data_IF_401171092905
#
_entry.id   IF_401171092905
#
_cell.length_a   1.000
_cell.length_b   1.000
_cell.length_c   1.000
_cell.angle_alpha   90.00
_cell.angle_beta   90.00
_cell.angle_gamma   90.00
#
_symmetry.space_group_name_H-M   'P 1'
#
loop_
_entity.id
_entity.type
_entity.pdbx_description
1 polymer ?
#
# COMPACT_ATOMS: atom_id res chain seq x y z
N UNK A 1 -21.00 31.90 10.45
CA UNK A 1 -22.29 31.66 11.39
C UNK A 1 -22.77 29.73 10.54
N UNK A 2 -22.88 29.19 11.73
CA UNK A 2 -23.03 28.06 11.19
C UNK A 2 -22.26 27.25 10.67
N UNK A 3 -21.43 26.44 11.12
CA UNK A 3 -21.83 25.01 12.14
C UNK A 3 -22.88 24.11 11.85
N UNK A 4 -22.64 23.07 10.93
CA UNK A 4 -22.94 21.54 11.44
C UNK A 4 -22.78 19.92 10.40
N UNK A 5 -21.64 19.50 10.31
CA UNK A 5 -22.05 18.16 9.98
C UNK A 5 -20.89 17.51 10.38
N UNK A 6 -21.07 16.78 11.61
CA UNK A 6 -19.96 15.70 11.96
C UNK A 6 -19.79 14.32 11.31
N UNK A 7 -18.86 14.26 10.94
CA UNK A 7 -18.92 12.94 10.14
C UNK A 7 -18.97 11.60 11.50
N UNK A 8 -20.18 11.49 11.65
CA UNK A 8 -20.87 10.44 11.96
C UNK A 8 -21.39 8.95 12.10
N UNK A 9 -21.24 8.51 10.74
CA UNK A 9 -21.77 7.15 10.99
C UNK A 9 -20.73 6.57 9.27
N UNK A 10 -20.09 5.45 10.00
CA UNK A 10 -19.86 4.28 9.17
C UNK A 10 -19.40 2.94 9.83
N UNK A 11 -19.41 2.85 11.26
CA UNK A 11 -18.01 2.39 11.74
C UNK A 11 -19.02 1.62 13.30
N UNK A 12 -20.32 0.70 12.93
CA UNK A 12 -20.67 -0.04 13.97
C UNK A 12 -21.31 -1.64 13.53
N UNK A 13 -21.11 -2.90 14.32
CA UNK A 13 -21.27 -4.01 13.56
C UNK A 13 -20.29 -4.41 13.23
N UNK A 14 -19.57 -5.34 13.74
CA UNK A 14 -20.10 -6.41 14.23
C UNK A 14 -19.15 -6.67 15.49
N UNK A 15 -19.10 -6.82 16.69
CA UNK A 15 -18.83 -7.22 17.80
C UNK A 15 -18.93 -8.82 18.55
N UNK A 16 -18.59 -9.55 18.85
CA UNK A 16 -19.25 -11.20 19.17
C UNK A 16 -19.19 -10.84 20.88
N UNK A 17 -20.49 -11.38 21.62
CA UNK A 17 -20.70 -11.43 22.94
C UNK A 17 -19.70 -11.81 23.81
N UNK A 18 -18.83 -11.40 24.82
CA UNK A 18 -18.46 -12.07 26.05
C UNK A 18 -19.14 -13.27 26.92
N UNK A 19 -18.85 -13.98 26.94
CA UNK A 19 -19.84 -15.01 28.01
C UNK A 19 -19.73 -14.72 29.43
N UNK A 20 -20.62 -14.36 29.99
CA UNK A 20 -20.86 -14.00 31.16
C UNK A 20 -21.02 -15.68 32.27
N UNK A 21 -20.23 -15.78 33.26
CA UNK A 21 -20.41 -17.43 34.45
C UNK A 21 -21.49 -17.32 35.26
N UNK A 22 -22.14 -18.48 35.35
CA UNK A 22 -22.78 -19.00 36.94
C UNK A 22 -23.38 -20.71 36.79
N UNK A 23 -22.79 -21.33 37.15
CA UNK A 23 -23.73 -22.01 37.84
C UNK A 23 -25.00 -23.49 37.43
N UNK A 24 -24.64 -24.29 37.69
CA UNK A 24 -25.30 -25.35 37.74
C UNK A 24 -26.35 -25.94 38.11
N UNK A 25 -27.12 -26.89 37.53
CA UNK A 25 -28.29 -27.33 37.38
C UNK A 25 -28.79 -28.41 37.08
N UNK A 26 -29.18 -29.64 37.01
CA UNK A 26 -29.61 -30.84 36.26
C UNK A 26 -30.48 -30.40 36.07
N UNK A 27 -30.83 -31.45 34.52
CA UNK A 27 -32.35 -31.84 34.48
C UNK A 27 -32.34 -32.05 32.42
N UNK A 28 -32.77 -33.41 32.76
CA UNK A 28 -32.85 -34.09 31.46
C UNK A 28 -33.91 -33.71 30.48
N UNK A 29 -33.77 -33.73 28.57
CA UNK A 29 -35.07 -33.58 28.20
C UNK A 29 -34.08 -33.40 26.67
N UNK A 30 -34.16 -34.95 25.92
CA UNK A 30 -34.24 -35.25 24.72
C UNK A 30 -33.82 -34.34 23.69
N UNK A 31 -32.35 -35.50 22.86
CA UNK A 31 -31.73 -35.39 21.62
C UNK A 31 -32.40 -34.43 20.77
N UNK A 32 -31.56 -34.07 19.60
CA UNK A 32 -31.45 -33.99 18.23
C UNK A 32 -30.21 -34.28 18.18
N UNK A 33 -29.46 -35.18 17.18
CA UNK A 33 -27.93 -35.37 16.81
C UNK A 33 -27.27 -33.93 16.04
N UNK A 34 -26.22 -34.70 16.52
CA UNK A 34 -25.23 -33.81 16.16
C UNK A 34 -24.78 -34.19 14.38
N UNK A 35 -24.42 -32.76 13.66
CA UNK A 35 -24.59 -32.77 12.17
C UNK A 35 -22.59 -32.93 12.02
N UNK A 36 -22.40 -33.53 11.81
CA UNK A 36 -20.74 -33.63 11.37
C UNK A 36 -19.81 -32.93 10.91
N UNK A 37 -19.24 -32.30 11.35
CA UNK A 37 -18.04 -31.41 10.83
C UNK A 37 -16.77 -32.03 10.17
N UNK A 38 -16.59 -33.73 9.50
CA UNK A 38 -15.68 -34.19 8.42
C UNK A 38 -15.72 -33.39 6.74
N UNK A 39 -17.13 -33.11 6.70
CA UNK A 39 -17.08 -33.02 5.41
C UNK A 39 -16.14 -31.80 5.34
N UNK A 40 -16.56 -30.41 5.48
CA UNK A 40 -15.83 -29.37 4.73
C UNK A 40 -14.08 -29.36 4.85
N UNK A 41 -13.61 -30.41 5.31
CA UNK A 41 -12.09 -30.41 6.01
C UNK A 41 -11.28 -31.45 4.20
N UNK A 42 -12.22 -31.86 3.77
CA UNK A 42 -12.31 -32.91 2.46
C UNK A 42 -12.15 -32.23 1.21
N UNK A 43 -12.62 -31.17 1.37
CA UNK A 43 -12.98 -29.89 0.01
C UNK A 43 -11.83 -28.51 0.80
N UNK A 44 -11.09 -28.58 0.90
CA UNK A 44 -9.78 -27.60 0.94
C UNK A 44 -8.25 -27.80 0.04
N UNK A 45 -8.45 -26.57 -0.23
CA UNK A 45 -6.65 -26.72 -1.58
C UNK A 45 -5.95 -27.12 -0.65
N UNK A 46 -4.99 -27.74 -0.85
CA UNK A 46 -3.84 -28.30 -0.54
C UNK A 46 -3.31 -26.87 -0.37
N UNK A 47 -1.69 -27.31 0.77
CA UNK A 47 -0.68 -26.12 1.08
C UNK A 47 0.23 -26.06 -0.18
N UNK A 48 0.80 -27.53 -0.46
CA UNK A 48 1.53 -27.80 -1.46
C UNK A 48 0.88 -28.28 -2.87
N UNK A 49 1.39 -27.99 -4.30
CA UNK A 49 0.80 -28.24 -5.73
C UNK A 49 1.37 -29.98 -5.49
N UNK A 50 0.84 -30.57 -6.55
CA UNK A 50 0.43 -32.03 -7.00
C UNK A 50 2.02 -32.26 -7.63
N UNK A 51 3.16 -32.29 -6.96
CA UNK A 51 4.04 -32.28 -8.23
C UNK A 51 4.35 -33.32 -9.38
N UNK A 52 3.02 -34.62 -9.42
CA UNK A 52 3.28 -35.19 -11.03
C UNK A 52 2.22 -35.07 -11.68
N UNK A 53 1.16 -34.18 -10.75
CA UNK A 53 -0.61 -33.67 -12.01
C UNK A 53 -0.18 -32.69 -12.74
N UNK A 54 -0.54 -33.36 -13.73
CA UNK A 54 -0.75 -32.57 -15.20
C UNK A 54 -1.88 -31.64 -15.52
N UNK A 55 -2.43 -30.48 -15.03
CA UNK A 55 -3.50 -29.69 -15.03
C UNK A 55 -4.10 -29.53 -16.01
N UNK A 56 -5.99 -29.93 -16.37
CA UNK A 56 -6.13 -29.83 -17.91
C UNK A 56 -6.28 -28.22 -18.35
N UNK A 57 -5.97 -28.30 -19.93
CA UNK A 57 -5.83 -26.94 -20.45
C UNK A 57 -7.83 -26.53 -20.30
N UNK A 58 -7.53 -25.13 -20.12
CA UNK A 58 -8.80 -24.42 -19.67
C UNK A 58 -9.01 -23.04 -20.63
N UNK A 59 -8.49 -23.41 -22.10
CA UNK A 59 -8.22 -22.68 -22.89
C UNK A 59 -9.32 -21.94 -24.03
N UNK A 60 -9.83 -23.40 -24.14
CA UNK A 60 -11.73 -23.40 -24.67
C UNK A 60 -12.49 -22.40 -24.01
N UNK A 61 -12.37 -22.46 -22.57
CA UNK A 61 -13.63 -22.26 -21.77
C UNK A 61 -13.33 -20.42 -21.62
N UNK A 62 -12.01 -19.94 -21.94
CA UNK A 62 -11.84 -18.08 -22.27
C UNK A 62 -13.21 -17.59 -22.03
N UNK A 63 -14.25 -18.02 -23.23
CA UNK A 63 -15.13 -16.79 -23.12
C UNK A 63 -16.10 -16.96 -22.19
N UNK A 64 -16.26 -18.39 -21.27
CA UNK A 64 -17.24 -18.56 -20.63
C UNK A 64 -17.02 -18.53 -19.41
N UNK A 65 -15.41 -18.38 -18.78
CA UNK A 65 -14.87 -18.26 -17.33
C UNK A 65 -14.94 -16.97 -16.84
N UNK A 66 -15.53 -16.35 -15.95
CA UNK A 66 -15.01 -15.42 -15.01
C UNK A 66 -13.54 -14.97 -14.58
N UNK A 67 -12.98 -15.51 -15.32
CA UNK A 67 -11.41 -15.82 -14.94
C UNK A 67 -10.66 -16.35 -16.00
N UNK A 68 -9.19 -15.71 -15.50
CA UNK A 68 -8.36 -16.22 -16.78
C UNK A 68 -8.01 -18.07 -16.99
N UNK A 69 -8.22 -18.65 -17.91
CA UNK A 69 -7.98 -20.28 -17.75
C UNK A 69 -6.72 -20.21 -17.10
N UNK A 70 -5.76 -19.90 -17.18
CA UNK A 70 -4.43 -19.84 -16.02
C UNK A 70 -4.52 -19.95 -14.95
N UNK A 71 -5.68 -19.19 -14.64
CA UNK A 71 -5.81 -19.27 -12.82
C UNK A 71 -6.45 -20.69 -12.49
N UNK A 72 -6.98 -21.40 -13.72
CA UNK A 72 -7.72 -22.61 -13.56
C UNK A 72 -6.53 -23.76 -13.28
N UNK A 73 -5.45 -23.55 -14.21
CA UNK A 73 -4.39 -24.78 -14.57
C UNK A 73 -3.35 -24.56 -13.42
N UNK A 74 -3.36 -23.22 -13.05
CA UNK A 74 -2.66 -23.20 -11.47
C UNK A 74 -3.55 -23.75 -10.15
N UNK A 75 -4.63 -23.55 -10.37
CA UNK A 75 -5.70 -23.93 -9.21
C UNK A 75 -5.97 -25.07 -8.97
N UNK A 76 -5.75 -25.61 -9.94
CA UNK A 76 -5.92 -27.55 -10.48
C UNK A 76 -5.12 -27.95 -9.35
N UNK A 77 -3.38 -27.94 -9.77
CA UNK A 77 -2.36 -28.80 -8.84
C UNK A 77 -2.27 -29.00 -7.58
N UNK A 78 -3.30 -27.69 -7.16
CA UNK A 78 -3.64 -27.60 -5.63
C UNK A 78 -4.55 -28.48 -5.13
N UNK A 79 -5.86 -28.98 -5.96
CA UNK A 79 -6.72 -29.83 -5.62
C UNK A 79 -6.35 -30.98 -4.64
N UNK A 80 -7.44 -31.64 -3.67
CA UNK A 80 -7.44 -32.65 -3.32
C UNK A 80 -7.52 -33.91 -4.14
N UNK A 81 -7.20 -34.73 -3.79
CA UNK A 81 -7.14 -36.07 -4.60
C UNK A 81 -8.31 -36.69 -4.99
N UNK A 82 -9.24 -36.50 -3.99
CA UNK A 82 -10.85 -36.81 -4.59
C UNK A 82 -11.13 -35.64 -5.36
N UNK A 83 -10.75 -34.51 -5.71
CA UNK A 83 -11.34 -33.79 -7.13
C UNK A 83 -10.30 -33.39 -8.22
N UNK A 84 -9.09 -34.05 -7.77
CA UNK A 84 -8.52 -33.99 -8.99
C UNK A 84 -8.91 -35.21 -9.96
N UNK A 85 -9.70 -36.56 -9.40
CA UNK A 85 -10.06 -37.43 -10.02
C UNK A 85 -11.40 -36.92 -10.69
N UNK A 86 -11.95 -35.75 -10.90
CA UNK A 86 -13.30 -35.54 -11.33
C UNK A 86 -13.13 -35.04 -12.40
N UNK A 87 -14.72 -35.09 -13.26
CA UNK A 87 -14.26 -34.42 -14.54
C UNK A 87 -13.95 -32.96 -14.57
N UNK A 88 -13.24 -32.38 -15.47
CA UNK A 88 -12.98 -30.95 -16.17
C UNK A 88 -13.95 -30.09 -15.90
N UNK A 89 -15.47 -30.09 -15.56
CA UNK A 89 -16.26 -29.15 -15.85
C UNK A 89 -16.33 -29.50 -14.45
N UNK A 90 -16.62 -30.41 -13.42
CA UNK A 90 -16.80 -30.55 -11.69
C UNK A 90 -15.95 -29.45 -11.14
N UNK A 91 -14.35 -29.82 -11.81
CA UNK A 91 -13.21 -29.30 -11.48
C UNK A 91 -13.17 -27.83 -11.50
N UNK A 92 -13.68 -27.23 -12.49
CA UNK A 92 -14.07 -25.59 -13.13
C UNK A 92 -15.04 -25.26 -12.09
N UNK A 93 -16.18 -26.29 -11.72
CA UNK A 93 -17.51 -25.04 -10.56
C UNK A 93 -16.64 -25.21 -9.57
N UNK A 94 -16.03 -26.51 -8.88
CA UNK A 94 -15.45 -26.43 -7.86
C UNK A 94 -14.20 -24.90 -7.54
N UNK A 95 -13.49 -24.96 -8.65
CA UNK A 95 -12.55 -24.29 -8.87
C UNK A 95 -13.23 -22.49 -8.98
N UNK A 96 -14.17 -22.30 -9.53
CA UNK A 96 -15.14 -21.32 -9.31
C UNK A 96 -15.43 -20.44 -8.09
N UNK A 97 -16.11 -21.46 -7.80
CA UNK A 97 -16.82 -21.00 -5.96
C UNK A 97 -15.77 -20.59 -5.66
N UNK A 98 -14.77 -21.06 -5.23
CA UNK A 98 -13.80 -20.78 -4.77
C UNK A 98 -12.93 -19.45 -5.00
N UNK A 99 -12.73 -19.08 -6.23
CA UNK A 99 -11.99 -17.89 -6.89
C UNK A 99 -13.42 -16.98 -7.05
N UNK A 100 -14.65 -17.22 -6.64
CA UNK A 100 -15.74 -16.33 -6.09
C UNK A 100 -15.71 -15.85 -5.00
N UNK A 101 -15.58 -16.15 -3.93
CA UNK A 101 -15.02 -16.17 -2.83
C UNK A 101 -13.98 -15.15 -2.24
N UNK A 102 -12.67 -14.80 -3.33
CA UNK A 102 -11.79 -13.89 -3.36
C UNK A 102 -11.87 -12.73 -4.33
N UNK A 103 -12.77 -12.98 -5.37
CA UNK A 103 -13.00 -11.84 -6.03
C UNK A 103 -14.84 -11.74 -6.51
N UNK A 104 -15.18 -11.27 -6.06
CA UNK A 104 -16.77 -10.80 -6.46
C UNK A 104 -17.03 -9.89 -6.87
N UNK A 105 -18.18 -10.41 -7.48
CA UNK A 105 -18.63 -9.44 -9.13
C UNK A 105 -18.50 -8.28 -9.42
N UNK A 106 -18.27 -7.48 -7.98
CA UNK A 106 -18.25 -5.89 -8.23
C UNK A 106 -16.93 -5.45 -8.52
N UNK A 107 -16.02 -6.44 -7.87
CA UNK A 107 -14.34 -6.01 -7.99
C UNK A 107 -13.99 -6.56 -9.68
N UNK A 108 -14.60 -7.79 -9.85
CA UNK A 108 -14.41 -7.75 -10.91
C UNK A 108 -14.83 -7.14 -12.43
N UNK A 109 -16.01 -6.57 -12.20
CA UNK A 109 -17.16 -5.41 -13.25
C UNK A 109 -16.30 -4.17 -12.79
N UNK A 110 -15.34 -3.82 -12.08
CA UNK A 110 -14.59 -2.24 -11.83
C UNK A 110 -13.03 -2.86 -12.22
N UNK A 111 -12.49 -4.03 -12.31
CA UNK A 111 -11.35 -3.92 -12.94
C UNK A 111 -11.79 -4.34 -14.45
N UNK A 112 -12.34 -5.06 -15.06
CA UNK A 112 -12.91 -5.05 -16.81
C UNK A 112 -13.12 -3.78 -16.91
N UNK A 113 -14.30 -3.01 -15.98
CA UNK A 113 -14.22 -1.13 -16.73
C UNK A 113 -12.78 -0.65 -16.94
N UNK A 114 -11.82 -0.81 -15.69
CA UNK A 114 -10.47 -0.35 -15.32
C UNK A 114 -9.51 -0.49 -16.94
N UNK A 115 -9.86 -1.83 -16.89
CA UNK A 115 -9.02 -1.99 -18.08
C UNK A 115 -9.41 -1.41 -19.48
N UNK A 116 -10.97 -1.84 -19.93
CA UNK A 116 -11.14 -0.97 -21.10
C UNK A 116 -11.31 0.32 -20.99
N UNK A 117 -10.85 1.48 -20.08
CA UNK A 117 -11.27 2.76 -19.68
C UNK A 117 -9.32 2.99 -20.29
N UNK A 118 -8.60 2.37 -19.33
CA UNK A 118 -7.64 2.32 -19.92
C UNK A 118 -6.70 2.17 -21.25
N UNK A 119 -7.58 0.80 -22.11
CA UNK A 119 -7.21 0.43 -23.50
C UNK A 119 -8.10 2.00 -24.62
N UNK A 120 -8.75 2.47 -23.77
CA UNK A 120 -9.36 3.85 -24.51
C UNK A 120 -8.33 4.76 -25.21
N UNK A 121 -7.74 4.71 -23.62
CA UNK A 121 -6.64 5.75 -23.69
C UNK A 121 -5.41 5.40 -24.64
N UNK A 122 -5.30 4.63 -24.51
CA UNK A 122 -3.50 3.79 -25.11
C UNK A 122 -3.83 3.61 -26.68
N UNK A 123 -5.07 3.46 -26.91
CA UNK A 123 -6.22 3.69 -28.32
C UNK A 123 -5.54 4.97 -28.80
N UNK A 124 -5.91 5.87 -28.18
CA UNK A 124 -6.19 7.21 -29.23
C UNK A 124 -5.40 8.72 -28.15
N UNK A 125 -4.40 8.31 -27.37
CA UNK A 125 -3.84 9.17 -26.53
C UNK A 125 -2.13 8.92 -27.33
N UNK A 126 -1.41 9.97 -27.94
CA UNK A 126 0.06 9.94 -28.36
C UNK A 126 1.02 10.34 -27.69
N UNK A 127 1.89 9.40 -27.11
CA UNK A 127 3.15 10.16 -25.80
C UNK A 127 4.02 11.43 -26.59
N UNK A 128 4.51 11.70 -25.94
CA UNK A 128 5.53 13.10 -25.85
C UNK A 128 6.74 13.11 -25.84
N UNK A 129 6.88 11.83 -24.63
CA UNK A 129 8.12 11.73 -24.49
C UNK A 129 8.84 9.45 -24.79
N UNK A 130 8.46 9.41 -25.79
CA UNK A 130 8.34 7.89 -25.90
C UNK A 130 9.33 7.51 -25.03
N UNK A 131 10.33 7.89 -24.74
CA UNK A 131 12.18 7.62 -23.90
C UNK A 131 10.97 7.21 -22.38
N UNK A 132 10.25 7.90 -21.79
CA UNK A 132 9.60 8.03 -20.54
C UNK A 132 8.96 6.13 -20.55
N UNK A 133 8.50 5.76 -21.15
CA UNK A 133 7.99 4.04 -21.55
C UNK A 133 8.51 3.22 -21.53
N UNK A 134 9.89 3.54 -21.63
CA UNK A 134 10.87 1.78 -21.38
C UNK A 134 12.03 2.17 -20.26
N UNK A 135 12.15 3.09 -19.38
CA UNK A 135 13.01 3.52 -18.44
C UNK A 135 14.13 2.84 -18.90
N UNK A 136 15.43 4.09 -19.31
CA UNK A 136 17.15 4.19 -19.67
C UNK A 136 17.44 4.81 -18.05
N UNK A 137 17.85 4.28 -17.50
CA UNK A 137 18.17 4.52 -15.92
C UNK A 137 19.73 5.20 -16.07
N UNK A 138 20.11 5.43 -17.02
CA UNK A 138 21.46 6.68 -17.31
C UNK A 138 20.70 7.78 -17.61
N UNK A 139 19.42 8.16 -18.30
CA UNK A 139 19.10 9.30 -18.64
C UNK A 139 17.98 9.60 -17.68
N UNK A 140 17.80 9.01 -16.71
CA UNK A 140 16.27 9.05 -15.93
C UNK A 140 16.89 9.82 -14.60
N UNK A 141 17.88 8.78 -13.97
CA UNK A 141 18.66 9.06 -12.71
C UNK A 141 19.76 9.85 -12.84
N UNK A 142 20.36 10.43 -11.63
CA UNK A 142 21.69 10.86 -10.76
C UNK A 142 22.23 10.27 -11.02
N UNK A 143 24.13 10.33 -11.60
CA UNK A 143 25.21 9.18 -11.27
C UNK A 143 24.96 8.63 -9.99
N UNK A 144 25.22 9.62 -9.15
CA UNK A 144 25.46 8.82 -7.44
C UNK A 144 24.58 8.43 -7.08
N UNK A 145 23.06 8.75 -7.47
CA UNK A 145 21.75 7.34 -7.10
C UNK A 145 22.42 6.21 -7.90
N UNK A 146 22.00 5.92 -9.27
CA UNK A 146 23.24 4.78 -10.22
C UNK A 146 24.05 3.76 -9.14
N UNK A 147 24.96 4.71 -9.26
CA UNK A 147 26.23 4.17 -8.05
C UNK A 147 25.78 3.42 -6.72
N UNK A 148 25.19 3.87 -6.39
CA UNK A 148 24.82 3.22 -4.81
C UNK A 148 23.83 2.31 -5.35
N UNK A 149 22.84 2.02 -5.91
CA UNK A 149 22.08 1.00 -6.19
C UNK A 149 23.15 0.25 -7.54
N UNK A 150 23.82 0.37 -8.15
CA UNK A 150 24.90 -0.83 -8.48
C UNK A 150 25.36 -1.49 -7.43
N UNK A 151 25.87 -1.05 -6.20
CA UNK A 151 26.90 -1.64 -5.01
C UNK A 151 25.93 -2.24 -4.22
N UNK A 152 24.49 -1.66 -4.38
CA UNK A 152 23.50 -2.48 -3.47
C UNK A 152 23.89 -2.99 -2.15
N UNK A 153 24.66 -1.88 -1.12
CA UNK A 153 24.54 -2.16 -0.03
C UNK A 153 24.26 -1.21 1.03
N UNK A 154 24.00 -1.31 1.97
CA UNK A 154 23.13 -0.62 3.20
C UNK A 154 24.36 0.59 3.18
N UNK A 155 25.80 0.66 3.18
CA UNK A 155 27.05 1.66 3.17
C UNK A 155 27.01 2.45 1.87
N UNK A 156 26.30 1.87 0.98
CA UNK A 156 26.54 2.61 -0.22
C UNK A 156 25.06 3.60 -0.52
N UNK A 157 24.18 3.25 -0.24
CA UNK A 157 22.65 4.06 -0.03
C UNK A 157 23.32 5.01 0.99
N UNK A 158 23.32 4.60 2.33
CA UNK A 158 23.90 5.43 3.60
C UNK A 158 24.89 6.86 2.81
N UNK A 159 25.67 6.82 1.88
CA UNK A 159 26.53 7.51 1.24
C UNK A 159 25.73 8.64 0.56
N UNK A 160 24.24 8.30 -0.20
CA UNK A 160 23.52 9.30 -0.69
C UNK A 160 22.57 9.76 -0.78
N UNK A 161 21.70 8.75 1.05
CA UNK A 161 20.64 9.37 1.40
C UNK A 161 20.90 10.37 2.60
N UNK A 162 20.05 10.98 3.42
CA UNK A 162 20.16 11.62 4.86
C UNK A 162 18.86 11.26 5.11
N UNK A 163 18.62 10.95 6.79
CA UNK A 163 17.58 10.64 7.23
C UNK A 163 17.28 11.93 8.27
N UNK A 164 16.39 13.04 7.80
CA UNK A 164 16.49 14.30 8.82
C UNK A 164 15.14 14.04 9.78
N UNK A 165 14.81 13.48 9.53
CA UNK A 165 13.64 12.72 11.04
C UNK A 165 13.48 11.13 10.52
N UNK A 166 13.51 10.40 12.00
CA UNK A 166 13.33 8.73 11.92
C UNK A 166 12.19 8.62 10.86
N UNK A 167 12.71 7.42 9.70
CA UNK A 167 12.01 6.92 9.06
C UNK A 167 11.76 7.75 7.98
N UNK A 168 12.25 8.80 7.59
CA UNK A 168 12.12 9.83 6.40
C UNK A 168 13.32 10.48 5.85
N UNK A 169 13.33 9.39 4.70
CA UNK A 169 15.16 9.43 4.14
C UNK A 169 15.12 10.33 2.89
N UNK A 170 15.78 11.63 2.74
CA UNK A 170 15.73 11.90 1.32
C UNK A 170 17.02 11.89 1.04
N UNK A 171 16.87 11.80 -1.11
CA UNK A 171 18.14 11.77 -1.98
C UNK A 171 17.75 12.73 -3.19
N UNK A 172 18.90 12.69 -3.77
CA UNK A 172 18.39 13.10 -4.95
C UNK A 172 18.79 12.00 -5.50
N UNK A 173 17.60 12.34 -6.83
CA UNK A 173 17.04 10.75 -7.45
C UNK A 173 17.47 11.24 -9.12
N UNK A 174 16.13 12.05 -9.60
CA UNK A 174 15.80 12.21 -10.65
C UNK A 174 17.07 13.53 -11.30
N UNK A 175 17.46 13.28 -12.76
CA UNK A 175 17.79 14.54 -13.51
C UNK A 175 16.94 15.08 -14.26
N UNK A 176 17.19 16.83 -13.91
CA UNK A 176 16.43 17.81 -14.20
C UNK A 176 15.55 17.53 -15.43
N UNK A 177 16.43 17.11 -16.56
CA UNK A 177 15.62 16.87 -17.66
C UNK A 177 14.42 15.76 -17.68
N UNK A 178 14.79 14.83 -16.60
CA UNK A 178 13.47 13.58 -16.25
C UNK A 178 12.34 14.46 -15.84
N UNK A 179 12.56 15.34 -14.81
CA UNK A 179 11.60 16.00 -14.22
C UNK A 179 10.87 16.97 -15.38
N UNK A 180 11.62 17.38 -16.23
CA UNK A 180 10.98 18.75 -17.19
C UNK A 180 9.88 17.50 -18.24
N UNK A 181 10.82 16.19 -18.77
CA UNK A 181 9.81 15.49 -19.29
C UNK A 181 8.62 15.02 -18.78
N UNK A 182 8.62 14.60 -17.48
CA UNK A 182 7.33 13.99 -17.10
C UNK A 182 6.29 15.34 -16.66
N UNK A 183 6.59 16.38 -16.34
CA UNK A 183 6.00 17.25 -16.52
C UNK A 183 5.26 17.94 -17.92
N UNK A 184 5.93 17.75 -18.89
CA UNK A 184 5.92 18.19 -20.59
C UNK A 184 4.90 16.68 -20.74
N UNK A 185 4.74 15.44 -20.11
CA UNK A 185 4.19 14.24 -20.97
C UNK A 185 2.91 14.65 -19.93
N UNK A 186 2.88 15.01 -19.00
CA UNK A 186 1.79 15.32 -17.73
C UNK A 186 0.88 16.48 -18.68
N UNK A 187 1.60 17.19 -19.00
CA UNK A 187 0.81 18.48 -19.57
C UNK A 187 -0.04 17.92 -20.73
N UNK A 188 0.92 17.58 -21.73
CA UNK A 188 0.25 16.75 -23.32
C UNK A 188 -0.62 15.70 -22.67
N UNK A 189 -0.79 14.89 -21.60
CA UNK A 189 -1.71 14.30 -21.80
C UNK A 189 -3.14 14.83 -21.01
N UNK A 190 -3.10 16.02 -20.37
CA UNK A 190 -4.09 16.73 -19.71
C UNK A 190 -4.72 17.53 -20.63
N UNK A 191 -3.83 18.35 -21.70
CA UNK A 191 -4.32 18.61 -23.08
C UNK A 191 -5.29 17.92 -24.02
N UNK A 192 -4.62 16.93 -24.10
CA UNK A 192 -5.39 15.71 -24.59
C UNK A 192 -6.85 15.22 -24.14
N UNK A 193 -6.76 15.33 -22.96
CA UNK A 193 -8.22 15.16 -22.17
C UNK A 193 -9.28 16.35 -22.24
N UNK A 194 -8.41 17.49 -22.44
CA UNK A 194 -9.30 18.51 -22.61
C UNK A 194 -9.97 18.68 -23.81
N UNK A 195 -9.09 18.62 -25.12
CA UNK A 195 -9.18 18.64 -26.56
C UNK A 195 -10.32 17.70 -27.13
N UNK A 196 -10.30 16.31 -26.02
CA UNK A 196 -11.13 15.81 -26.87
C UNK A 196 -11.89 15.26 -25.55
N UNK A 197 -12.46 16.13 -25.10
CA UNK A 197 -13.13 15.92 -23.94
C UNK A 197 -13.26 14.55 -22.86
N UNK A 198 -12.33 13.91 -22.54
CA UNK A 198 -12.16 12.93 -22.23
C UNK A 198 -12.41 12.70 -20.88
N UNK A 199 -12.77 11.76 -20.09
CA UNK A 199 -13.26 11.89 -18.39
C UNK A 199 -11.84 10.52 -18.18
N UNK A 200 -11.58 11.39 -17.53
CA UNK A 200 -9.96 10.46 -17.03
C UNK A 200 -10.60 10.61 -15.57
N UNK A 201 -9.96 9.42 -14.42
CA UNK A 201 -10.10 8.74 -13.20
C UNK A 201 -8.59 9.81 -12.46
N UNK A 202 -8.93 10.47 -11.53
CA UNK A 202 -8.02 11.24 -10.85
C UNK A 202 -7.47 10.56 -9.95
N UNK A 203 -5.58 11.17 -9.33
CA UNK A 203 -5.32 9.97 -8.48
C UNK A 203 -5.14 9.51 -7.51
N UNK A 204 -6.31 10.49 -6.56
CA UNK A 204 -6.78 9.52 -5.31
C UNK A 204 -8.03 10.64 -5.26
N UNK A 205 -9.14 10.34 -4.01
CA UNK A 205 -10.06 11.02 -3.55
C UNK A 205 -9.82 12.32 -2.49
N UNK A 206 -8.56 12.49 -2.13
CA UNK A 206 -8.16 14.10 -1.59
C UNK A 206 -7.69 14.77 -2.97
N UNK A 207 -7.14 14.35 -4.15
CA UNK A 207 -6.61 15.52 -5.33
C UNK A 207 -7.44 15.45 -5.98
N UNK A 208 -7.71 16.94 -6.74
CA UNK A 208 -8.98 17.28 -7.78
C UNK A 208 -7.77 17.46 -9.21
N UNK A 209 -6.69 17.75 -9.13
CA UNK A 209 -5.25 17.66 -10.16
C UNK A 209 -4.75 17.02 -10.08
N UNK A 210 -3.77 16.39 -11.74
CA UNK A 210 -3.00 15.28 -11.37
C UNK A 210 -3.71 14.50 -12.30
N UNK A 211 -2.61 13.45 -12.85
CA UNK A 211 -3.08 11.90 -13.66
C UNK A 211 -2.53 10.69 -12.93
N UNK A 212 -3.13 9.68 -13.15
CA UNK A 212 -2.55 8.40 -12.79
C UNK A 212 -1.70 8.02 -14.13
N UNK A 213 -0.37 7.38 -13.99
CA UNK A 213 0.92 7.47 -14.88
C UNK A 213 0.41 6.46 -15.47
N UNK A 214 0.01 5.37 -14.73
CA UNK A 214 -0.24 3.88 -15.36
C UNK A 214 -1.50 4.40 -16.36
N UNK A 215 -2.11 4.64 -16.61
CA UNK A 215 -3.97 5.15 -17.28
C UNK A 215 -3.29 5.21 -19.01
N UNK A 216 -2.31 6.09 -18.93
CA UNK A 216 -1.47 6.52 -20.34
C UNK A 216 -0.24 5.60 -20.41
N UNK A 217 0.00 4.84 -20.06
CA UNK A 217 0.75 3.89 -20.62
C UNK A 217 2.51 3.49 -20.11
N UNK A 218 2.44 4.11 -18.71
CA UNK A 218 3.88 4.22 -17.81
C UNK A 218 3.94 3.31 -16.65
N UNK A 219 3.34 2.09 -16.65
CA UNK A 219 2.95 0.82 -15.79
C UNK A 219 4.11 0.45 -16.00
N UNK A 220 4.92 -0.06 -16.77
CA UNK A 220 6.30 -0.26 -17.20
C UNK A 220 7.31 0.32 -16.49
N UNK A 221 7.12 1.14 -16.69
CA UNK A 221 7.94 2.66 -16.24
C UNK A 221 8.05 2.36 -14.81
N UNK A 222 7.16 2.15 -14.01
CA UNK A 222 6.94 2.64 -12.70
C UNK A 222 6.86 1.47 -11.82
N UNK A 223 6.48 0.30 -12.60
CA UNK A 223 7.24 -1.26 -12.27
C UNK A 223 8.85 -1.46 -11.88
N UNK A 224 9.58 -0.91 -13.04
CA UNK A 224 10.65 -1.17 -12.86
C UNK A 224 11.42 -0.19 -12.13
N UNK A 225 10.69 1.38 -11.78
CA UNK A 225 11.16 1.92 -11.12
C UNK A 225 10.79 1.52 -9.50
N UNK A 226 9.84 0.48 -9.37
CA UNK A 226 9.84 -0.11 -7.58
C UNK A 226 10.69 -1.32 -7.91
N UNK A 227 10.82 -2.03 -8.62
CA UNK A 227 11.71 -2.97 -8.65
C UNK A 227 13.11 -2.92 -8.84
N UNK A 228 13.50 -2.29 -9.49
CA UNK A 228 15.23 -2.07 -9.58
C UNK A 228 15.01 -0.74 -8.83
N UNK A 229 15.34 -0.12 -8.33
CA UNK A 229 15.04 1.20 -7.14
C UNK A 229 14.38 1.44 -5.94
N UNK A 230 13.54 1.07 -6.10
CA UNK A 230 12.74 1.39 -4.51
C UNK A 230 12.83 0.52 -3.68
N UNK A 231 12.30 -0.54 -4.11
CA UNK A 231 12.66 -2.31 -3.33
C UNK A 231 13.73 -2.38 -2.83
N UNK A 232 14.78 -2.48 -3.18
CA UNK A 232 16.71 -2.13 -3.13
C UNK A 232 16.94 -1.20 -1.50
N UNK A 233 16.30 -0.11 -2.07
CA UNK A 233 16.39 0.84 -0.41
C UNK A 233 15.38 0.92 0.43
N UNK A 234 14.26 0.23 -0.52
CA UNK A 234 12.87 -0.08 1.09
C UNK A 234 13.25 -1.82 1.67
N UNK A 235 13.85 -2.50 1.24
CA UNK A 235 14.72 -3.48 1.81
C UNK A 235 15.60 -3.09 3.05
N UNK A 236 16.30 -2.44 3.22
CA UNK A 236 17.32 -1.80 4.16
C UNK A 236 17.21 -0.62 5.20
N UNK A 237 15.91 -0.25 4.77
CA UNK A 237 15.25 0.65 5.61
C UNK A 237 13.81 0.79 6.06
N UNK A 238 12.93 -0.50 5.81
CA UNK A 238 12.00 -0.45 6.22
C UNK A 238 11.49 -2.10 6.17
N UNK A 239 12.68 -2.55 6.71
CA UNK A 239 12.12 -4.18 6.81
C UNK A 239 11.08 -4.56 7.55
N UNK A 240 10.71 -3.27 8.50
CA UNK A 240 9.35 -3.83 9.67
C UNK A 240 8.12 -3.70 8.71
N UNK A 241 7.82 -2.78 7.88
CA UNK A 241 6.98 -2.92 6.88
C UNK A 241 6.96 -3.91 5.51
N UNK A 242 7.80 -5.10 5.41
CA UNK A 242 7.80 -5.17 4.04
C UNK A 242 8.63 -4.54 2.79
N UNK A 243 9.21 -4.08 3.50
CA UNK A 243 10.15 -3.22 1.71
C UNK A 243 11.10 -4.28 1.36
N UNK A 244 11.02 -5.56 1.66
CA UNK A 244 12.06 -6.48 0.74
C UNK A 244 10.69 -7.20 -0.38
N UNK A 245 9.51 -7.36 -0.08
CA UNK A 245 8.36 -7.75 -0.86
C UNK A 245 7.42 -6.76 -0.93
N UNK A 246 7.47 -6.06 -1.68
CA UNK A 246 6.69 -4.95 -2.10
C UNK A 246 6.54 -5.69 -3.76
N UNK A 247 5.44 -5.50 -3.79
CA UNK A 247 4.82 -6.32 -5.26
C UNK A 247 3.74 -5.50 -6.39
N UNK A 248 3.43 -4.63 -5.65
CA UNK A 248 2.29 -3.71 -6.62
C UNK A 248 2.48 -2.36 -5.97
N UNK A 249 2.21 -1.02 -7.20
CA UNK A 249 2.55 -0.16 -7.43
C UNK A 249 1.08 0.51 -7.62
N UNK A 250 0.84 2.12 -7.23
CA UNK A 250 -0.07 3.31 -7.79
C UNK A 250 0.95 4.13 -7.86
N UNK A 251 1.22 4.89 -9.48
CA UNK A 251 2.05 5.89 -9.46
C UNK A 251 1.16 6.90 -10.18
N UNK A 252 1.04 8.01 -9.66
CA UNK A 252 0.67 9.53 -10.10
C UNK A 252 1.29 10.66 -10.21
N UNK A 253 0.83 12.03 -10.24
CA UNK A 253 1.31 13.03 -10.35
C UNK A 253 0.25 13.76 -9.73
N UNK A 254 1.02 14.77 -8.70
CA UNK A 254 0.05 15.62 -8.47
C UNK A 254 0.01 16.71 -8.78
N UNK A 255 -0.72 17.75 -8.35
CA UNK A 255 -0.09 19.06 -8.77
C UNK A 255 -1.59 20.26 -7.85
N UNK A 256 0.00 21.48 -7.53
CA UNK A 256 -0.61 22.35 -6.36
C UNK A 256 -0.42 23.79 -7.02
N UNK A 257 -1.02 24.82 -6.98
CA UNK A 257 -0.95 25.94 -7.00
C UNK A 257 -2.27 26.97 -6.89
N UNK A 258 -2.31 27.80 -7.47
CA UNK A 258 -3.59 28.92 -7.10
C UNK A 258 -4.63 28.63 -7.75
N UNK A 259 -4.31 28.27 -9.29
CA UNK A 259 -5.65 27.59 -9.44
C UNK A 259 -5.75 26.05 -10.03
N UNK A 260 -5.26 25.54 -8.64
CA UNK A 260 -5.01 23.76 -8.89
C UNK A 260 -5.42 23.66 -7.13
N UNK A 261 -5.35 22.12 -6.87
CA UNK A 261 -5.06 22.42 -5.52
C UNK A 261 -4.18 23.01 -4.46
N UNK A 262 -4.43 23.70 -3.91
CA UNK A 262 -3.51 24.78 -2.66
C UNK A 262 -2.83 24.10 -1.80
N UNK A 263 -3.45 22.72 -1.24
CA UNK A 263 -2.57 21.92 -0.15
C UNK A 263 -3.63 20.89 0.50
N UNK A 264 -2.97 19.91 1.20
CA UNK A 264 -3.16 18.21 0.92
C UNK A 264 -3.52 17.90 2.33
N UNK A 265 -4.75 18.09 3.13
CA UNK A 265 -5.01 17.62 4.58
C UNK A 265 -4.31 16.47 4.70
N UNK A 266 -4.22 16.62 6.10
CA UNK A 266 -3.74 15.60 7.49
C UNK A 266 -4.28 13.88 6.64
N UNK A 267 -3.17 13.38 6.49
CA UNK A 267 -3.45 11.94 5.79
C UNK A 267 -2.57 10.90 6.26
N UNK A 268 -2.60 9.05 5.40
CA UNK A 268 -1.78 8.26 5.54
C UNK A 268 -2.11 7.76 4.38
N UNK A 269 -0.70 7.13 3.49
CA UNK A 269 -1.04 6.62 2.51
C UNK A 269 -1.33 4.81 2.51
N UNK A 270 -2.43 4.59 1.41
CA UNK A 270 -2.68 3.04 1.28
C UNK A 270 -1.21 2.51 0.13
N UNK A 271 0.25 2.61 1.32
CA UNK A 271 1.19 1.62 1.08
C UNK A 271 2.10 1.62 1.94
N UNK A 272 2.68 0.31 1.76
CA UNK A 272 3.83 0.16 2.71
C UNK A 272 4.49 1.54 3.06
N UNK A 273 5.01 1.79 1.59
CA UNK A 273 6.41 2.01 1.17
C UNK A 273 5.44 3.82 0.21
N UNK A 274 5.89 4.65 0.35
CA UNK A 274 5.29 5.78 -0.54
C UNK A 274 7.15 6.59 -0.73
N UNK A 275 6.89 6.86 -2.10
CA UNK A 275 8.20 7.53 -3.13
C UNK A 275 7.88 9.08 -3.47
N UNK A 276 8.15 10.07 -2.87
CA UNK A 276 7.66 11.64 -3.51
C UNK A 276 8.71 11.93 -3.80
N UNK A 277 8.66 12.10 -5.01
CA UNK A 277 9.37 12.76 -5.70
C UNK A 277 9.00 14.20 -6.55
N UNK A 278 9.81 15.63 -6.17
CA UNK A 278 9.75 16.52 -6.87
C UNK A 278 9.88 16.97 -8.03
N UNK A 279 8.83 17.59 -8.89
CA UNK A 279 8.82 17.66 -10.50
C UNK A 279 9.31 19.01 -10.75
N UNK A 280 8.57 19.81 -10.20
CA UNK A 280 8.26 21.62 -10.44
C UNK A 280 9.53 22.05 -9.79
N UNK A 281 10.01 23.04 -10.70
CA UNK A 281 11.13 24.12 -10.33
C UNK A 281 10.79 25.50 -10.09
N UNK A 282 9.65 26.04 -10.29
CA UNK A 282 9.43 27.12 -9.92
C UNK A 282 8.15 27.69 -8.78
N UNK A 283 8.40 27.18 -7.58
CA UNK A 283 7.37 27.64 -6.48
C UNK A 283 7.71 27.88 -5.00
N UNK A 284 6.97 28.52 -3.98
CA UNK A 284 6.71 28.42 -2.78
C UNK A 284 5.87 28.20 -1.97
N UNK A 285 6.18 28.13 -0.78
CA UNK A 285 5.23 26.59 0.15
C UNK A 285 5.57 25.33 0.04
N UNK A 286 4.05 24.62 0.16
CA UNK A 286 4.47 23.47 0.04
C UNK A 286 5.20 22.15 0.90
N UNK A 287 5.11 22.82 1.69
CA UNK A 287 6.04 22.22 2.80
C UNK A 287 5.23 20.92 2.89
N UNK A 288 5.93 19.47 2.61
CA UNK A 288 5.22 18.22 3.70
C UNK A 288 5.62 18.62 4.84
N UNK A 289 4.45 18.34 5.85
CA UNK A 289 4.52 18.16 6.99
C UNK A 289 4.12 16.65 7.84
N UNK A 290 5.34 16.28 8.55
CA UNK A 290 5.03 15.15 9.06
C UNK A 290 4.74 15.04 10.51
N UNK A 291 4.13 13.50 10.78
CA UNK A 291 3.58 13.84 12.25
C UNK A 291 3.41 12.56 13.16
N UNK A 292 4.42 12.10 12.74
CA UNK A 292 4.87 10.75 13.19
C UNK A 292 3.97 9.42 12.45
N UNK A 293 4.46 7.70 12.54
CA UNK A 293 4.44 6.63 12.38
C UNK A 293 2.97 6.33 13.23
N UNK A 294 1.94 5.66 12.69
CA UNK A 294 0.76 4.98 13.70
C UNK A 294 0.35 3.83 12.42
N UNK A 295 -0.10 2.52 13.52
CA UNK A 295 -0.55 1.28 12.94
C UNK A 295 -2.31 1.67 12.96
N UNK A 296 -3.10 1.04 12.48
CA UNK A 296 -4.66 1.50 12.53
C UNK A 296 -5.25 1.28 13.49
N UNK A 297 -4.93 1.13 14.77
CA UNK A 297 -5.39 1.16 16.22
C UNK A 297 -5.09 2.60 17.22
N UNK A 298 -3.59 3.40 16.31
CA UNK A 298 -3.48 4.60 16.59
C UNK A 298 -3.70 5.42 15.83
N UNK A 299 -3.75 5.47 14.65
CA UNK A 299 -4.24 6.27 13.52
C UNK A 299 -4.06 7.59 13.74
N UNK A 300 -5.18 7.98 14.61
CA UNK A 300 -6.22 9.15 15.20
C UNK A 300 -5.37 9.37 16.32
N UNK A 301 -4.56 8.87 17.13
CA UNK A 301 -3.84 9.29 18.32
C UNK A 301 -3.15 10.62 18.30
N UNK A 302 -3.10 11.53 19.47
CA UNK A 302 -2.32 12.77 19.33
C UNK A 302 -0.96 13.11 18.80
N UNK A 303 -0.51 13.81 18.25
CA UNK A 303 1.12 13.91 17.61
C UNK A 303 2.03 14.29 18.84
N UNK A 304 2.53 13.98 18.82
CA UNK A 304 4.05 14.69 20.01
C UNK A 304 4.84 15.34 19.19
N UNK A 305 5.22 16.09 20.27
CA UNK A 305 6.05 17.68 19.19
C UNK A 305 7.45 17.24 18.97
N UNK A 306 8.29 16.11 19.66
CA UNK A 306 9.24 15.36 18.91
C UNK A 306 8.79 14.37 17.21
N UNK A 307 7.59 14.08 17.23
CA UNK A 307 7.47 13.62 15.97
C UNK A 307 6.81 14.60 15.03
N UNK A 308 6.79 16.05 14.82
CA UNK A 308 6.71 17.03 14.00
C UNK A 308 8.06 17.60 13.02
N UNK A 309 7.92 17.16 11.68
CA UNK A 309 8.99 17.28 10.77
C UNK A 309 8.60 17.93 9.63
N UNK A 310 8.94 19.36 9.42
CA UNK A 310 8.41 19.91 8.03
C UNK A 310 9.69 20.05 7.09
N UNK A 311 9.45 19.55 5.89
CA UNK A 311 10.40 19.45 4.96
C UNK A 311 9.75 20.45 3.65
N UNK A 312 10.79 21.06 2.82
CA UNK A 312 11.07 21.79 1.92
C UNK A 312 11.20 21.28 0.84
N UNK A 313 10.77 20.97 -0.31
CA UNK A 313 10.81 19.85 -1.31
C UNK A 313 11.86 20.88 -2.27
N UNK A 314 12.65 19.91 -2.89
CA UNK A 314 13.49 20.61 -3.89
C UNK A 314 13.49 19.75 -5.49
N UNK A 315 13.06 20.28 -6.61
CA UNK A 315 13.49 19.39 -7.96
C UNK A 315 14.29 18.10 -7.52
N UNK A 316 13.79 17.50 -8.41
CA UNK A 316 14.55 15.79 -8.64
C UNK A 316 15.41 15.27 -7.44
N UNK A 317 15.08 15.71 -6.18
CA UNK A 317 14.85 14.46 -5.43
C UNK A 317 14.14 14.16 -4.42
N UNK A 318 13.98 13.48 -4.22
CA UNK A 318 12.70 12.31 -3.42
C UNK A 318 12.71 12.31 -1.91
N UNK A 319 11.86 12.13 -1.14
CA UNK A 319 11.58 11.74 0.20
C UNK A 319 10.79 10.41 0.25
N UNK A 320 11.10 9.58 1.43
CA UNK A 320 11.15 8.16 0.73
C UNK A 320 10.49 8.17 2.03
N UNK A 321 9.10 7.31 2.50
CA UNK A 321 8.43 7.28 3.43
C UNK A 321 7.91 6.05 4.14
N UNK A 322 7.47 5.68 5.40
CA UNK A 322 6.04 4.55 5.46
C UNK A 322 5.33 5.02 4.67
N UNK A 323 4.20 4.05 4.32
CA UNK A 323 3.00 5.16 4.02
C UNK A 323 1.93 5.30 5.08
N UNK A 324 2.31 4.66 6.51
CA UNK A 324 1.75 4.87 7.60
C UNK A 324 2.49 6.15 8.68
N UNK A 325 3.57 6.76 8.01
CA UNK A 325 3.60 8.04 8.02
C UNK A 325 2.39 9.16 8.12
N UNK A 326 2.30 9.18 9.22
CA UNK A 326 1.13 10.83 9.09
C UNK A 326 1.47 11.77 8.42
N UNK A 327 0.82 12.31 7.56
CA UNK A 327 1.58 14.08 6.86
C UNK A 327 0.44 14.64 5.98
N UNK A 328 0.86 15.59 5.25
CA UNK A 328 0.62 16.13 4.35
C UNK A 328 1.09 17.60 3.60
N UNK A 329 0.65 18.14 3.15
CA UNK A 329 0.93 18.82 2.19
C UNK A 329 0.74 20.74 2.77
N UNK A 330 1.78 21.84 3.20
CA UNK A 330 1.14 22.94 3.17
C UNK A 330 0.82 23.54 1.98
N UNK A 331 -0.05 24.65 2.47
CA UNK A 331 -0.37 25.97 0.94
C UNK A 331 1.15 26.02 0.15
N UNK A 332 0.77 25.51 -0.75
CA UNK A 332 1.68 26.86 -2.20
C UNK A 332 0.93 27.94 -2.51
N UNK A 333 2.01 28.88 -1.58
CA UNK A 333 1.72 30.19 -1.39
C UNK A 333 1.98 30.98 -3.19
N UNK A 334 2.81 30.27 -4.12
CA UNK A 334 3.03 30.98 -5.51
C UNK A 334 3.45 29.94 -6.29
N UNK A 335 3.70 29.97 -7.47
CA UNK A 335 3.91 29.19 -8.57
C UNK A 335 3.01 27.70 -8.70
N UNK A 336 3.84 26.72 -9.30
CA UNK A 336 3.36 25.45 -10.24
C UNK A 336 3.94 24.18 -9.36
N UNK A 337 3.49 23.76 -8.19
CA UNK A 337 4.18 22.18 -7.98
C UNK A 337 3.92 21.28 -7.90
N UNK A 338 4.94 20.38 -8.47
CA UNK A 338 3.94 19.30 -8.69
C UNK A 338 5.23 17.93 -8.57
N UNK A 339 4.17 17.04 -7.70
CA UNK A 339 5.36 15.86 -7.27
C UNK A 339 5.10 14.29 -8.14
N UNK A 340 5.95 13.43 -8.56
CA UNK A 340 5.68 12.18 -8.87
C UNK A 340 5.37 11.46 -7.09
N UNK A 341 4.67 10.43 -7.30
CA UNK A 341 3.82 10.18 -6.30
C UNK A 341 3.79 8.28 -6.32
N UNK A 342 4.72 7.35 -5.86
CA UNK A 342 4.47 6.20 -5.91
C UNK A 342 3.98 5.43 -4.45
N UNK A 343 2.87 4.72 -4.71
CA UNK A 343 2.55 4.04 -3.83
C UNK A 343 3.57 2.68 -4.03
N UNK A 344 4.00 1.92 -2.89
CA UNK A 344 4.27 0.85 -2.98
C UNK A 344 3.92 0.02 -1.93
N UNK A 345 2.99 -1.23 -2.71
CA UNK A 345 2.23 -2.44 -1.72
C UNK A 345 3.38 -3.40 -1.53
N UNK A 346 2.92 -4.27 -0.63
CA UNK A 346 3.25 -5.73 -0.29
C UNK A 346 2.06 -6.33 -0.04
N UNK A 347 1.79 -7.66 -0.89
CA UNK A 347 0.49 -8.03 -0.68
C UNK A 347 1.43 -9.58 0.33
N UNK A 348 1.98 -9.66 1.13
CA UNK A 348 2.78 -10.77 1.93
C UNK A 348 2.51 -9.65 3.43
N UNK A 349 3.29 -8.48 3.38
CA UNK A 349 2.80 -7.69 4.68
C UNK A 349 1.68 -7.39 5.09
N UNK A 350 0.85 -7.32 4.50
CA UNK A 350 -0.71 -7.05 4.52
C UNK A 350 -1.59 -8.31 4.88
N UNK A 351 -0.98 -10.18 4.62
CA UNK A 351 -1.13 -10.57 4.91
C UNK A 351 -1.14 -11.30 6.33
N UNK A 352 0.38 -10.92 6.56
CA UNK A 352 1.03 -11.16 7.82
C UNK A 352 1.02 -10.16 8.91
N UNK A 353 -0.01 -8.89 8.44
CA UNK A 353 -0.11 -8.24 9.32
C UNK A 353 -1.71 -7.98 9.89
N UNK A 354 -2.63 -9.20 9.17
CA UNK A 354 -3.48 -9.66 9.83
C UNK A 354 -3.48 -10.38 11.00
N UNK A 355 -2.56 -11.02 11.43
CA UNK A 355 -1.64 -11.95 12.64
C UNK A 355 -0.95 -11.37 13.57
N UNK A 356 -0.61 -10.31 13.04
CA UNK A 356 0.37 -9.27 13.91
C UNK A 356 -0.06 -8.65 14.91
N UNK A 357 -0.04 -8.22 16.47
CA UNK A 357 -0.39 -8.20 17.52
C UNK A 357 0.42 -6.74 17.87
N UNK A 358 1.44 -6.95 18.00
CA UNK A 358 2.53 -5.73 18.39
C UNK A 358 3.19 -4.86 17.38
N UNK A 359 2.84 -4.00 17.35
CA UNK A 359 3.76 -2.99 16.47
C UNK A 359 4.63 -1.70 16.63
N UNK A 360 4.86 -2.18 18.10
CA UNK A 360 5.91 -1.21 18.83
C UNK A 360 7.61 -0.59 18.03
N UNK A 361 7.43 -1.90 16.99
CA UNK A 361 9.35 -1.38 16.57
C UNK A 361 8.91 0.04 15.38
N UNK A 362 7.58 0.10 15.06
CA UNK A 362 7.50 1.43 14.20
C UNK A 362 6.33 2.21 14.48
N UNK A 363 5.14 1.71 15.21
CA UNK A 363 4.12 2.69 15.66
C UNK A 363 4.68 3.88 16.81
N UNK A 364 4.80 4.78 16.85
CA UNK A 364 5.02 5.62 17.93
C UNK A 364 3.96 5.75 18.90
N UNK A 365 3.02 5.21 19.18
CA UNK A 365 1.75 4.95 20.60
C UNK A 365 1.90 3.75 20.88
N UNK A 366 2.19 2.79 20.32
CA UNK A 366 2.17 1.36 20.59
C UNK A 366 4.12 1.34 21.52
N UNK A 367 5.19 1.77 20.99
CA UNK A 367 6.16 2.40 21.84
C UNK A 367 6.35 2.77 22.56
N UNK A 368 5.50 4.18 23.26
CA UNK A 368 5.07 4.44 24.08
C UNK A 368 4.26 4.42 25.36
N UNK A 369 3.00 3.42 24.68
CA UNK A 369 2.33 2.75 25.66
C UNK A 369 3.04 1.52 26.57
N UNK A 370 4.16 0.83 25.39
CA UNK A 370 4.95 -0.21 26.25
C UNK A 370 6.32 0.54 26.98
N UNK A 371 6.56 1.37 26.93
CA UNK A 371 7.65 2.36 27.29
C UNK A 371 7.24 2.89 28.99
N UNK A 372 5.60 3.31 28.97
CA UNK A 372 4.87 3.53 30.22
C UNK A 372 4.51 2.40 30.68
N UNK A 373 4.14 1.08 30.29
CA UNK A 373 3.85 -0.13 31.16
C UNK A 373 5.17 -0.37 31.67
N UNK A 374 6.24 -0.73 31.24
CA UNK A 374 7.29 -1.17 31.99
C UNK A 374 8.19 0.12 33.00
N UNK A 375 8.25 1.01 32.41
CA UNK A 375 8.42 2.17 33.74
C UNK A 375 7.67 2.26 34.83
N UNK A 376 6.25 1.94 34.56
CA UNK A 376 4.94 1.51 36.06
C UNK A 376 5.52 0.06 36.24
N UNK A 377 5.86 -0.63 35.73
CA UNK A 377 6.36 -2.27 36.54
C UNK A 377 7.51 -1.61 36.90
N UNK A 378 8.55 -1.25 36.60
CA UNK A 378 9.77 -1.36 36.98
C UNK A 378 9.97 -0.08 39.12
N UNK A 379 9.09 0.90 38.71
CA UNK A 379 8.53 1.68 39.82
C UNK A 379 8.05 0.68 40.32
N UNK A 380 6.54 -0.43 40.50
CA UNK A 380 6.16 -0.94 41.38
C UNK A 380 6.92 -1.92 41.95
N UNK A 381 7.41 -2.69 41.31
CA UNK A 381 8.90 -3.72 41.85
C UNK A 381 9.48 -3.23 42.36
N UNK A 382 10.18 -1.72 42.21
CA UNK A 382 11.11 -0.94 43.08
C UNK A 382 10.53 -0.99 44.51
N UNK A 383 9.10 -0.35 44.57
CA UNK A 383 8.56 -0.14 45.94
C UNK A 383 8.53 -1.31 46.91
N UNK A 384 7.78 -2.72 46.15
CA UNK A 384 7.55 -3.89 47.00
C UNK A 384 8.66 -4.78 46.97
N UNK A 385 10.06 -4.51 46.48
CA UNK A 385 11.25 -4.93 46.98
C UNK A 385 11.61 -3.61 48.23
N UNK A 386 11.39 -2.56 48.33
CA UNK A 386 11.80 -1.80 49.48
C UNK A 386 11.01 -2.53 50.63
N UNK A 387 9.64 -2.48 50.33
CA UNK A 387 8.52 -2.73 51.26
C UNK A 387 9.23 -4.08 52.20
N UNK A 388 9.74 -5.42 51.52
CA UNK A 388 10.32 -6.27 52.23
C UNK A 388 11.40 -6.20 52.83
N UNK A 389 12.37 -5.55 52.12
CA UNK A 389 13.70 -5.01 53.31
C UNK A 389 13.02 -4.41 54.65
N UNK A 390 12.34 -3.79 54.55
CA UNK A 390 11.66 -2.66 55.70
C UNK A 390 11.06 -4.04 56.62
N UNK A 391 10.39 -4.92 56.48
CA UNK A 391 9.61 -5.91 57.12
C UNK A 391 10.85 -7.03 57.66
N UNK A 392 12.11 -6.68 57.00
CA UNK A 392 13.28 -7.88 57.30
C UNK A 392 14.16 -7.07 58.19
N UNK A 393 13.92 -5.73 58.25
CA UNK A 393 14.62 -5.24 59.60
C UNK A 393 14.06 -4.96 60.56
#
# INVERSE_FOLDING_TARGET
MSVDASPNDRFKQFRPPSPASNGNGNGNGALSAASPAPARAAHRLRLNPTDHHEPDSYEDLQSQLDFSPMLFSSLERYLPPPLLALSRDAKVDYMRDILLRYSPEGERTRVLRHREYRQKILANYKPLHRELYTLHAASFFVPSFLRALKENTEESFRSIITEPSPGIYVFEMLQSRTCEMLLDEVENFERWVHDTNFRIMRPNTMNRYGVVLDDFGLETMLARMMDDFVRPIARVFYPEVGGSTLDSHHGFVVEYGMDRDVELGFHVDDSEVTLNVCLGEQFSGGELFFRGVRCDKHVNSETQQEESFDYAHTPGRAVLHRGRHRHGARATTSGHRANLILWCRSSVFRELKKYQTDFSSWCGECLRTKRVRHQSSLASTKLELMRRERRAA
#
